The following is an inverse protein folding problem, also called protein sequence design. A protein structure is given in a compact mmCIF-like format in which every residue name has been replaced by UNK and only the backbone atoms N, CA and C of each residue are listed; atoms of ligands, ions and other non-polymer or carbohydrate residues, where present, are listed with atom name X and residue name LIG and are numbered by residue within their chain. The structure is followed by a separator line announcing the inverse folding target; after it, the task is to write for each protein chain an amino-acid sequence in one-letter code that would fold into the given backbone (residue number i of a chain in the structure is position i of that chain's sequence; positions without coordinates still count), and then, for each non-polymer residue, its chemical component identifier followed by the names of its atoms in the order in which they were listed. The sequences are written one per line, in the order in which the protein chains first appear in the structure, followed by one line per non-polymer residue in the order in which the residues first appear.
data_IF_194515309957
#
_entry.id   IF_194515309957
#
_cell.length_a   1.000
_cell.length_b   1.000
_cell.length_c   1.000
_cell.angle_alpha   90.00
_cell.angle_beta   90.00
_cell.angle_gamma   90.00
#
_symmetry.space_group_name_H-M   'P 1'
#
loop_
_entity.id
_entity.type
_entity.pdbx_description
1 polymer ?
#
# COMPACT_ATOMS: atom_id res chain seq x y z
N UNK A 1 -22.83 2.45 2.59
CA UNK A 1 -21.95 2.33 1.36
C UNK A 1 -21.25 0.87 1.76
N UNK A 2 -20.39 0.98 0.48
CA UNK A 2 -19.45 -0.49 0.37
C UNK A 2 -18.35 0.38 0.74
N UNK A 3 -17.12 -0.76 1.10
CA UNK A 3 -16.07 -1.41 1.42
C UNK A 3 -15.12 -0.51 0.18
N UNK A 4 -14.03 -0.28 0.50
CA UNK A 4 -13.04 0.48 -0.63
C UNK A 4 -11.64 0.02 -0.10
N UNK A 5 -10.92 -0.33 -0.93
CA UNK A 5 -9.46 -1.04 -1.28
C UNK A 5 -8.48 -0.65 -2.00
N UNK A 6 -7.61 0.13 -1.50
CA UNK A 6 -6.31 1.08 -1.82
C UNK A 6 -4.69 -0.10 -1.79
N UNK A 7 -4.31 -0.16 -2.91
CA UNK A 7 -2.88 -0.85 -3.02
C UNK A 7 -2.30 0.32 -3.19
N UNK A 8 -1.16 0.16 -2.27
CA UNK A 8 0.48 1.01 -2.33
C UNK A 8 1.22 0.45 -2.46
N UNK A 9 1.70 0.36 -4.08
CA UNK A 9 2.86 -0.49 -4.72
C UNK A 9 3.42 0.22 -5.75
N UNK A 10 4.71 -0.01 -6.02
CA UNK A 10 5.81 0.60 -6.88
C UNK A 10 6.64 -1.09 -6.52
N UNK A 11 7.46 -1.77 -7.92
CA UNK A 11 8.51 -2.63 -7.69
C UNK A 11 9.97 -1.78 -7.37
N UNK A 12 9.97 -0.86 -7.45
CA UNK A 12 10.86 -0.05 -6.90
C UNK A 12 11.07 -0.12 -5.27
N UNK A 13 12.05 -0.38 -4.97
CA UNK A 13 12.64 -0.22 -3.23
C UNK A 13 12.76 1.20 -2.98
N UNK A 14 12.07 1.70 -1.50
CA UNK A 14 12.74 3.32 -0.85
C UNK A 14 12.06 3.93 -1.55
N UNK A 15 10.53 4.02 -2.15
CA UNK A 15 9.65 5.35 -2.31
C UNK A 15 8.83 5.84 -1.27
N UNK A 16 8.94 4.96 -0.55
CA UNK A 16 8.07 5.66 0.57
C UNK A 16 7.07 5.09 1.00
N UNK A 17 6.38 3.92 0.02
CA UNK A 17 4.94 3.13 0.50
C UNK A 17 4.73 3.02 1.86
N UNK A 18 5.40 2.06 2.77
CA UNK A 18 4.88 2.07 4.37
C UNK A 18 4.86 3.47 5.23
N UNK A 19 5.82 4.75 4.60
CA UNK A 19 5.36 5.55 5.27
C UNK A 19 4.08 6.49 4.31
N UNK A 20 3.66 6.17 3.53
CA UNK A 20 2.71 6.94 2.80
C UNK A 20 1.56 6.31 3.48
N UNK A 21 1.72 4.89 3.40
CA UNK A 21 0.34 4.12 4.10
C UNK A 21 -0.03 4.53 5.30
N UNK A 22 1.27 4.43 6.06
CA UNK A 22 0.79 5.17 7.49
C UNK A 22 -0.13 6.25 7.52
N UNK A 23 0.50 7.59 7.19
CA UNK A 23 0.24 8.82 7.16
C UNK A 23 -0.80 8.81 6.34
N UNK A 24 -1.30 8.77 5.14
CA UNK A 24 -2.91 8.22 4.58
C UNK A 24 -4.04 7.45 5.31
N UNK A 25 -3.54 6.85 5.54
CA UNK A 25 -4.48 5.55 6.81
C UNK A 25 -4.75 6.24 8.21
N UNK A 26 -3.94 7.26 8.48
CA UNK A 26 -4.19 7.66 10.01
C UNK A 26 -5.14 9.16 9.64
N UNK A 27 -4.63 9.56 8.61
CA UNK A 27 -5.45 11.11 8.03
C UNK A 27 -6.79 10.81 7.71
N UNK A 28 -6.84 9.50 7.10
CA UNK A 28 -8.29 9.14 6.25
C UNK A 28 -9.12 8.58 7.49
N UNK A 29 -8.52 8.45 8.40
CA UNK A 29 -9.55 7.11 9.81
C UNK A 29 -10.09 8.54 10.47
N UNK A 30 -8.94 9.92 10.96
CA UNK A 30 -9.12 11.00 11.64
C UNK A 30 -10.29 11.88 11.10
N UNK A 31 -10.50 12.02 9.36
CA UNK A 31 -11.50 12.38 8.82
C UNK A 31 -13.01 11.75 8.32
N UNK A 32 -12.81 10.39 8.56
CA UNK A 32 -14.15 9.33 8.25
C UNK A 32 -14.35 8.69 9.84
N UNK A 33 -14.61 9.16 10.93
CA UNK A 33 -15.14 8.67 12.05
C UNK A 33 -16.40 7.69 12.25
N UNK A 34 -17.31 7.55 10.46
CA UNK A 34 -18.47 6.83 10.62
C UNK A 34 -17.82 5.60 9.92
N UNK A 35 -16.44 5.48 9.26
CA UNK A 35 -15.92 4.31 8.87
C UNK A 35 -14.52 3.65 9.25
N UNK A 36 -14.52 2.23 9.13
CA UNK A 36 -13.31 1.25 9.79
C UNK A 36 -12.12 1.37 9.04
N UNK A 37 -11.32 2.07 9.44
CA UNK A 37 -9.72 1.86 8.44
C UNK A 37 -8.94 0.70 9.04
N UNK A 38 -8.80 -0.30 7.79
CA UNK A 38 -8.03 -1.27 8.11
C UNK A 38 -6.74 -1.26 7.30
N UNK A 39 -5.38 -1.40 8.26
CA UNK A 39 -3.98 -1.62 7.65
C UNK A 39 -3.87 -2.84 7.11
N UNK A 40 -3.82 -3.19 5.92
CA UNK A 40 -3.26 -4.93 5.90
C UNK A 40 -1.62 -4.89 5.07
N UNK A 41 -0.74 -5.51 6.13
CA UNK A 41 0.96 -5.00 5.76
C UNK A 41 1.11 -6.41 5.04
N UNK A 42 1.07 -6.64 4.00
CA UNK A 42 1.42 -7.44 3.07
C UNK A 42 3.18 -7.52 2.70
N UNK A 43 4.45 -6.50 3.26
CA UNK A 43 5.48 -6.28 3.26
C UNK A 43 6.12 -7.18 4.43
N UNK A 44 6.79 -8.69 4.37
CA UNK A 44 7.37 -9.08 5.39
C UNK A 44 8.48 -8.18 6.43
N UNK A 45 8.75 -7.27 5.57
CA UNK A 45 9.54 -6.29 6.52
C UNK A 45 8.55 -5.96 7.33
N UNK A 46 7.44 -5.74 7.70
CA UNK A 46 6.30 -5.36 8.60
C UNK A 46 6.94 -3.42 8.72
N UNK A 47 7.19 -2.63 7.77
CA UNK A 47 7.71 -1.46 8.28
C UNK A 47 6.12 -1.00 8.46
N UNK A 48 5.18 -0.57 8.05
CA UNK A 48 4.17 -0.06 8.42
C UNK A 48 3.32 -0.58 9.59
N UNK A 49 3.62 -1.85 9.52
CA UNK A 49 2.83 -2.58 11.26
C UNK A 49 3.84 -1.77 12.33
N UNK A 50 5.28 -1.84 12.02
CA UNK A 50 5.92 -1.48 13.01
C UNK A 50 5.91 -0.05 13.59
N UNK A 51 5.38 0.68 12.96
CA UNK A 51 4.88 2.57 13.34
C UNK A 51 3.48 2.45 13.70
N UNK A 52 2.76 1.78 13.06
CA UNK A 52 1.12 1.81 13.81
C UNK A 52 1.53 1.48 15.08
N UNK A 53 2.21 0.06 15.39
CA UNK A 53 2.22 -0.22 16.88
C UNK A 53 3.20 0.54 17.89
N UNK A 54 3.16 1.81 17.46
CA UNK A 54 4.22 2.86 18.64
C UNK A 54 5.51 2.99 18.27
N UNK A 55 6.04 2.49 17.07
CA UNK A 55 7.33 3.17 16.37
C UNK A 55 8.63 2.61 17.04
N UNK A 56 9.85 2.87 16.22
CA UNK A 56 10.86 2.10 17.19
C UNK A 56 10.65 1.03 17.71
N UNK A 57 11.73 1.02 18.88
CA UNK A 57 11.68 -0.45 20.18
C UNK A 57 10.47 -0.87 20.58
N UNK A 58 9.32 0.28 20.70
CA UNK A 58 7.74 -0.03 21.18
C UNK A 58 6.85 -0.99 20.30
N UNK A 59 7.29 -0.52 18.88
CA UNK A 59 7.09 -1.16 17.83
C UNK A 59 7.46 -2.34 17.42
N UNK A 60 8.45 -2.59 17.55
CA UNK A 60 9.39 -3.51 17.14
C UNK A 60 8.77 -4.73 18.50
N UNK A 61 8.65 -4.21 19.62
CA UNK A 61 8.40 -5.30 20.91
C UNK A 61 6.97 -6.21 20.47
N UNK A 62 5.92 -4.82 20.60
CA UNK A 62 4.17 -4.98 19.96
C UNK A 62 4.27 -6.02 18.85
N UNK A 63 5.08 -5.62 17.68
CA UNK A 63 4.96 -6.71 16.95
C UNK A 63 5.39 -8.14 16.52
N UNK A 64 6.71 -8.32 17.52
CA UNK A 64 7.08 -9.36 17.79
C UNK A 64 6.04 -10.40 18.97
N UNK A 65 5.18 -9.11 19.56
CA UNK A 65 4.11 -9.92 20.24
C UNK A 65 3.28 -11.11 19.63
N UNK A 66 2.84 -10.23 18.22
CA UNK A 66 1.61 -10.58 17.70
C UNK A 66 2.29 -12.09 16.55
N UNK A 67 3.13 -12.14 16.17
CA UNK A 67 4.29 -12.67 15.52
C UNK A 67 4.37 -13.89 16.57
N UNK A 68 4.70 -14.20 17.88
CA UNK A 68 4.57 -15.37 18.84
C UNK A 68 3.80 -15.81 18.84
N UNK A 69 2.29 -15.74 18.87
CA UNK A 69 1.53 -16.15 19.33
C UNK A 69 1.24 -17.70 18.43
N UNK A 70 0.62 -18.63 19.20
CA UNK A 70 0.55 -20.02 18.54
C UNK A 70 -0.31 -20.05 17.78
N UNK A 71 -1.61 -18.81 17.24
CA UNK A 71 -2.13 -18.77 15.95
C UNK A 71 -1.57 -17.00 15.74
N UNK A 72 -0.53 -16.72 14.82
CA UNK A 72 -0.05 -15.56 14.82
C UNK A 72 -1.51 -14.53 14.39
N UNK A 73 -1.26 -13.18 15.32
CA UNK A 73 -2.17 -12.27 14.86
C UNK A 73 -1.83 -11.33 13.89
N UNK A 74 -1.31 -12.13 12.57
CA UNK A 74 -1.01 -12.11 11.38
C UNK A 74 -1.68 -11.71 9.69
N UNK A 75 -0.86 -11.21 9.12
CA UNK A 75 -1.11 -11.83 7.85
C UNK A 75 -0.89 -13.32 7.14
N UNK A 76 0.05 -13.73 8.07
CA UNK A 76 0.89 -15.21 8.41
C UNK A 76 -0.37 -16.14 8.40
N UNK A 77 -0.67 -15.81 10.04
CA UNK A 77 -1.87 -16.34 10.53
C UNK A 77 -3.18 -16.53 9.80
N UNK A 78 -3.73 -15.66 9.26
CA UNK A 78 -4.67 -15.32 8.38
C UNK A 78 -4.83 -16.08 7.50
N UNK A 79 -3.77 -15.94 6.48
CA UNK A 79 -3.46 -16.88 5.10
C UNK A 79 -3.17 -18.43 5.48
N UNK A 80 -2.51 -18.57 6.71
CA UNK A 80 -2.31 -19.68 6.89
C UNK A 80 -3.40 -20.56 7.30
N UNK A 81 -4.26 -19.58 8.27
CA UNK A 81 -5.56 -20.52 8.42
C UNK A 81 -6.39 -20.89 7.10
N UNK A 82 -6.57 -19.74 6.60
CA UNK A 82 -7.35 -20.04 5.23
C UNK A 82 -6.55 -21.03 4.45
N UNK A 83 -5.47 -21.09 3.87
CA UNK A 83 -5.09 -22.76 2.98
C UNK A 83 -5.27 -23.93 3.91
N UNK A 84 -4.82 -23.65 4.94
CA UNK A 84 -5.68 -25.49 5.85
C UNK A 84 -7.13 -25.36 5.75
N UNK A 85 -7.84 -24.26 5.45
CA UNK A 85 -9.13 -24.91 5.58
C UNK A 85 -9.83 -24.91 6.74
N UNK A 86 -9.23 -23.91 7.60
CA UNK A 86 -9.71 -23.65 8.76
C UNK A 86 -10.97 -22.13 9.00
N UNK A 87 -11.89 -22.30 10.04
CA UNK A 87 -12.84 -21.14 9.96
C UNK A 87 -11.96 -19.45 10.41
N UNK A 88 -11.99 -19.04 9.07
CA UNK A 88 -11.23 -17.81 9.16
C UNK A 88 -12.51 -16.04 9.07
N UNK A 89 -13.61 -16.76 9.41
CA UNK A 89 -14.95 -15.46 9.82
C UNK A 89 -14.81 -14.84 10.63
N UNK A 90 -14.26 -15.00 11.97
CA UNK A 90 -13.95 -14.08 12.97
C UNK A 90 -12.37 -13.72 13.01
N UNK A 91 -13.00 -12.22 12.41
CA UNK A 91 -11.40 -11.20 11.80
C UNK A 91 -10.73 -10.62 13.05
N UNK A 92 -11.47 -10.77 14.33
CA UNK A 92 -11.01 -10.34 15.80
C UNK A 92 -9.88 -11.07 16.11
N UNK A 93 -9.76 -12.46 15.89
CA UNK A 93 -8.35 -13.39 15.65
C UNK A 93 -7.38 -13.31 15.45
N UNK A 94 -7.18 -12.22 13.92
CA UNK A 94 -6.12 -11.76 13.28
C UNK A 94 -5.54 -10.40 13.38
N UNK A 95 -6.66 -9.52 13.59
CA UNK A 95 -7.09 -7.59 13.44
C UNK A 95 -7.26 -7.26 14.58
N UNK A 96 -5.86 -6.98 14.66
CA UNK A 96 -6.14 -5.66 16.46
C UNK A 96 -6.63 -4.48 16.03
N UNK A 97 -6.87 -3.76 17.14
CA UNK A 97 -7.27 -2.31 17.20
C UNK A 97 -6.41 -1.55 17.39
N UNK A 98 -5.77 -0.89 16.54
CA UNK A 98 -4.41 0.00 16.80
C UNK A 98 -4.06 1.03 17.45
N UNK A 99 -5.46 1.54 18.41
CA UNK A 99 -5.36 2.32 19.78
C UNK A 99 -5.28 1.88 20.81
N UNK A 100 -5.52 0.42 21.39
CA UNK A 100 -5.38 -0.38 22.26
C UNK A 100 -3.32 -0.55 22.24
N UNK A 101 -2.36 0.09 21.41
CA UNK A 101 -1.15 -0.29 21.44
C UNK A 101 -0.44 0.98 21.00
N UNK A 102 -1.29 2.20 20.48
CA UNK A 102 -0.87 3.42 19.74
C UNK A 102 -1.71 4.40 20.19
N UNK A 103 -1.74 5.23 21.46
CA UNK A 103 -2.63 6.60 20.91
C UNK A 103 -2.47 7.64 20.89
N UNK A 104 -1.61 7.93 19.86
CA UNK A 104 -2.19 8.91 18.43
C UNK A 104 -2.84 8.48 17.80
N UNK A 105 -3.19 7.41 17.59
CA UNK A 105 -3.90 7.02 16.00
C UNK A 105 -5.21 7.17 16.96
N UNK A 106 -6.27 7.55 15.82
CA UNK A 106 -7.83 7.44 15.83
C UNK A 106 -8.24 6.08 16.02
N UNK A 107 -9.59 5.77 17.01
CA UNK A 107 -9.89 4.64 17.34
C UNK A 107 -10.77 4.01 16.49
N UNK A 108 -10.79 4.64 15.24
CA UNK A 108 -11.82 2.91 14.68
C UNK A 108 -10.39 2.95 13.15
N UNK A 109 -9.23 2.93 14.01
CA UNK A 109 -7.98 2.10 13.08
C UNK A 109 -7.77 0.76 13.19
N UNK A 110 -7.70 -0.18 12.52
CA UNK A 110 -7.45 -1.33 12.59
C UNK A 110 -5.83 -2.52 11.84
N UNK A 111 -5.60 -2.88 12.32
CA UNK A 111 -4.12 -3.63 11.72
C UNK A 111 -4.14 -5.07 11.52
N UNK A 112 -4.47 -5.93 10.47
CA UNK A 112 -3.57 -6.78 9.85
C UNK A 112 -2.18 -7.08 9.83
N UNK A 113 -1.26 -7.56 10.95
CA UNK A 113 0.15 -7.12 10.98
C UNK A 113 1.15 -7.89 9.95
N UNK A 114 2.02 -7.52 9.69
CA UNK A 114 2.85 -7.47 8.72
C UNK A 114 3.71 -8.73 9.48
N UNK A 115 4.50 -9.61 9.12
CA UNK A 115 5.23 -11.01 9.87
C UNK A 115 6.21 -11.34 8.94
N UNK A 116 7.33 -11.63 8.61
CA UNK A 116 8.42 -11.73 8.29
C UNK A 116 8.51 -13.14 8.10
N UNK A 117 7.64 -13.86 8.91
CA UNK A 117 7.56 -15.98 7.97
C UNK A 117 6.66 -15.75 6.72
N UNK A 118 5.98 -14.54 6.26
CA UNK A 118 5.38 -14.38 4.70
C UNK A 118 6.39 -14.86 3.75
N UNK A 119 7.48 -14.33 3.68
CA UNK A 119 8.97 -14.96 2.95
C UNK A 119 8.90 -16.31 2.98
N UNK A 120 9.11 -17.22 4.34
CA UNK A 120 9.30 -18.61 4.77
C UNK A 120 8.22 -19.22 3.96
N UNK A 121 6.72 -19.11 3.56
CA UNK A 121 5.57 -19.23 3.76
C UNK A 121 5.72 -19.16 2.06
N UNK A 122 6.09 -17.76 0.94
CA UNK A 122 6.24 -17.82 0.07
C UNK A 122 5.97 -19.25 -1.69
N UNK A 123 7.40 -19.57 -0.37
CA UNK A 123 6.89 -20.81 -1.90
C UNK A 123 6.04 -21.85 -1.70
N UNK A 124 5.58 -22.18 -0.52
CA UNK A 124 4.51 -22.72 0.07
C UNK A 124 3.09 -22.51 -0.89
N UNK A 125 3.01 -21.36 -0.77
CA UNK A 125 1.94 -20.33 -1.43
C UNK A 125 2.00 -20.24 -3.03
N UNK A 126 3.33 -20.55 -3.78
CA UNK A 126 3.19 -20.70 -4.98
C UNK A 126 3.50 -22.13 -5.28
N UNK A 127 3.33 -22.87 -4.65
CA UNK A 127 3.05 -24.30 -4.63
C UNK A 127 1.51 -25.17 -4.55
N UNK A 128 0.89 -24.41 -3.52
CA UNK A 128 -0.38 -24.13 -3.80
C UNK A 128 -1.27 -23.45 -4.38
N UNK A 129 -0.68 -22.40 -5.24
CA UNK A 129 -1.27 -22.09 -6.11
C UNK A 129 -1.34 -22.49 -7.72
N UNK A 130 0.00 -23.20 -7.67
CA UNK A 130 0.42 -23.98 -9.24
C UNK A 130 -0.25 -25.35 -9.03
N UNK A 131 -1.06 -25.91 -7.53
CA UNK A 131 -1.17 -26.95 -7.70
C UNK A 131 -2.12 -27.60 -9.20
N UNK A 132 -2.25 -29.31 -9.36
CA UNK A 132 -2.71 -29.97 -9.91
C UNK A 132 -4.47 -29.65 -10.03
N UNK A 133 -5.40 -28.79 -10.58
CA UNK A 133 -6.94 -28.86 -10.21
C UNK A 133 -7.31 -30.72 -10.18
N UNK A 134 -7.66 -30.83 -8.66
CA UNK A 134 -8.95 -31.97 -9.17
C UNK A 134 -9.64 -32.24 -9.64
N UNK A 135 -10.60 -31.29 -10.13
CA UNK A 135 -11.58 -30.85 -10.86
C UNK A 135 -12.31 -29.81 -12.02
N UNK A 136 -12.91 -29.49 -12.94
CA UNK A 136 -13.00 -28.02 -12.99
C UNK A 136 -13.92 -27.11 -12.44
N UNK A 137 -14.19 -27.46 -11.23
CA UNK A 137 -14.67 -26.46 -9.72
C UNK A 137 -13.09 -26.08 -8.95
N UNK A 138 -12.38 -27.02 -9.18
CA UNK A 138 -10.98 -26.36 -8.17
C UNK A 138 -10.08 -25.70 -9.19
N UNK A 139 -10.31 -24.15 -8.65
CA UNK A 139 -8.91 -22.86 -8.98
C UNK A 139 -8.02 -22.86 -7.70
N UNK A 140 -6.73 -23.63 -7.56
CA UNK A 140 -6.17 -23.21 -7.06
C UNK A 140 -5.53 -21.56 -6.68
N UNK A 141 -4.86 -21.46 -8.22
CA UNK A 141 -4.33 -20.72 -8.46
C UNK A 141 -5.21 -19.24 -7.70
N UNK A 142 -6.54 -18.92 -8.51
CA UNK A 142 -8.02 -18.13 -7.83
C UNK A 142 -7.87 -18.36 -6.39
N UNK A 143 -7.54 -19.29 -6.04
CA UNK A 143 -8.11 -19.35 -4.48
C UNK A 143 -7.41 -18.91 -3.35
N UNK A 144 -5.66 -19.26 -3.42
CA UNK A 144 -4.67 -18.39 -3.07
C UNK A 144 -4.70 -17.04 -3.31
N UNK A 145 -4.64 -15.91 -4.58
CA UNK A 145 -4.66 -15.11 -4.77
C UNK A 145 -5.88 -14.25 -4.21
N UNK A 146 -6.83 -15.12 -4.13
CA UNK A 146 -8.41 -14.61 -3.76
C UNK A 146 -8.26 -13.90 -1.89
N UNK A 147 -6.91 -14.60 -1.55
CA UNK A 147 -7.53 -15.17 0.17
C UNK A 147 -7.84 -13.70 0.66
N UNK A 148 -7.23 -12.32 0.23
CA UNK A 148 -7.10 -11.06 0.97
C UNK A 148 -8.16 -10.33 0.20
N UNK A 149 -8.34 -10.72 -0.87
CA UNK A 149 -9.54 -9.67 -1.50
C UNK A 149 -10.93 -10.46 -0.80
N UNK A 150 -10.96 -11.85 -0.45
CA UNK A 150 -12.39 -12.40 0.37
C UNK A 150 -11.98 -11.35 1.92
N UNK A 151 -11.20 -11.02 2.48
CA UNK A 151 -11.41 -10.53 3.36
C UNK A 151 -12.14 -8.95 3.34
N UNK A 152 -11.13 -8.20 2.10
CA UNK A 152 -11.26 -6.60 1.92
C UNK A 152 -13.27 -6.87 1.54
N UNK A 153 -13.81 -8.14 1.63
CA UNK A 153 -15.08 -8.04 1.71
C UNK A 153 -15.87 -7.69 2.63
N UNK A 154 -15.41 -8.02 3.81
CA UNK A 154 -15.58 -7.92 5.34
C UNK A 154 -16.14 -6.96 5.76
N UNK A 155 -16.86 -6.90 7.17
CA UNK A 155 -17.04 -5.88 7.95
C UNK A 155 -16.02 -6.03 9.24
N UNK A 156 -15.24 -5.21 9.97
CA UNK A 156 -15.26 -5.13 11.04
C UNK A 156 -16.12 -4.81 12.40
N UNK A 157 -16.83 -4.10 12.18
CA UNK A 157 -17.94 -3.75 13.10
C UNK A 157 -19.63 -3.04 12.12
N UNK A 158 -20.05 -4.30 11.89
CA UNK A 158 -21.14 -4.10 11.16
C UNK A 158 -22.07 -3.22 12.08
N UNK A 159 -22.84 -2.47 11.41
CA UNK A 159 -22.56 -2.32 10.12
C UNK A 159 -21.81 -1.09 9.31
N UNK A 160 -20.71 -0.71 9.89
CA UNK A 160 -19.80 -0.07 9.78
C UNK A 160 -18.86 -0.40 8.10
N UNK A 161 -18.92 0.65 6.96
CA UNK A 161 -17.95 0.31 5.83
C UNK A 161 -16.52 0.18 6.12
N UNK A 162 -15.95 -0.80 5.55
CA UNK A 162 -14.01 -0.22 5.61
C UNK A 162 -13.73 0.49 4.67
N UNK A 163 -12.70 1.26 5.22
CA UNK A 163 -11.61 1.40 3.85
C UNK A 163 -10.09 0.68 4.16
N UNK A 164 -9.76 -0.14 3.38
CA UNK A 164 -8.90 -0.75 3.32
C UNK A 164 -7.41 -0.51 2.68
N UNK A 165 -6.21 -0.30 3.28
CA UNK A 165 -4.71 0.22 3.13
C UNK A 165 -4.25 -1.32 3.10
N UNK A 166 -4.02 -1.04 1.76
CA UNK A 166 -2.58 -2.19 1.83
C UNK A 166 -1.36 -2.27 1.10
N UNK A 167 -0.35 -2.39 1.98
CA UNK A 167 1.04 -1.79 1.84
C UNK A 167 1.40 -3.06 1.25
N UNK A 168 2.82 -3.08 0.57
CA UNK A 168 3.37 -3.89 -0.30
C UNK A 168 4.95 -3.91 -0.25
N UNK A 169 5.20 -5.33 -0.31
CA UNK A 169 7.02 -5.37 -0.82
C UNK A 169 7.10 -4.98 -2.35
N UNK A 170 8.12 -4.34 -2.64
CA UNK A 170 8.70 -4.18 -3.96
C UNK A 170 8.71 -4.76 -5.36
N UNK A 171 9.28 -6.27 -4.12
CA UNK A 171 9.55 -7.40 -5.26
C UNK A 171 8.03 -8.36 -5.63
N UNK A 172 7.86 -8.66 -6.29
CA UNK A 172 6.27 -8.73 -7.07
C UNK A 172 6.51 -10.51 -6.58
N UNK A 173 6.30 -11.08 -5.82
CA UNK A 173 6.38 -11.90 -5.09
C UNK A 173 4.78 -12.60 -4.87
N UNK A 174 4.88 -13.83 -4.45
CA UNK A 174 3.47 -14.15 -4.26
C UNK A 174 2.09 -13.58 -3.68
N UNK A 175 3.05 -13.36 -2.42
CA UNK A 175 2.20 -12.26 -1.61
C UNK A 175 2.21 -10.76 -2.10
N UNK A 176 3.12 -10.11 -2.59
CA UNK A 176 2.69 -8.59 -3.34
C UNK A 176 1.18 -8.98 -4.32
N UNK A 177 1.72 -10.47 -5.48
CA UNK A 177 0.28 -10.61 -6.20
C UNK A 177 -0.85 -10.90 -5.97
N UNK A 178 -1.38 -11.47 -4.36
CA UNK A 178 -2.05 -11.19 -3.63
C UNK A 178 -2.60 -9.98 -3.07
N UNK A 179 -1.86 -9.09 -2.59
CA UNK A 179 -2.15 -7.72 -2.09
C UNK A 179 -2.73 -7.07 -3.12
N UNK A 180 -2.21 -7.33 -4.29
CA UNK A 180 -2.74 -6.31 -5.56
C UNK A 180 -4.01 -6.83 -6.05
N UNK A 181 -4.55 -8.03 -5.89
CA UNK A 181 -5.66 -8.37 -6.51
C UNK A 181 -6.82 -8.14 -5.56
N UNK A 182 -6.13 -7.71 -4.07
CA UNK A 182 -7.27 -7.24 -3.33
C UNK A 182 -7.56 -6.15 -3.16
N UNK A 183 -6.85 -5.16 -3.55
CA UNK A 183 -7.39 -3.64 -3.93
C UNK A 183 -8.14 -3.73 -5.56
N UNK A 184 -9.07 -2.32 -5.25
CA UNK A 184 -10.24 -1.86 -6.22
C UNK A 184 -8.83 -0.56 -7.05
N UNK A 185 -8.50 0.05 -5.82
CA UNK A 185 -7.53 1.41 -6.29
C UNK A 185 -6.33 0.94 -6.33
N UNK A 186 -5.34 1.20 -7.39
CA UNK A 186 -3.97 1.13 -6.76
C UNK A 186 -3.35 3.20 -6.71
N UNK A 187 -2.51 3.09 -5.72
CA UNK A 187 -1.85 4.50 -5.60
C UNK A 187 -0.29 3.93 -5.65
N UNK A 188 0.36 4.64 -6.44
CA UNK A 188 1.66 4.42 -7.15
C UNK A 188 2.77 5.13 -6.91
N UNK A 189 3.20 4.90 -5.30
CA UNK A 189 4.53 6.50 -5.22
C UNK A 189 5.42 6.47 -6.32
N UNK A 190 6.71 7.14 -6.85
CA UNK A 190 7.10 7.58 -7.76
C UNK A 190 8.24 8.54 -6.97
N UNK A 191 9.24 8.43 -7.16
CA UNK A 191 10.36 9.32 -7.10
C UNK A 191 10.94 9.76 -8.48
N UNK A 192 11.33 10.90 -8.11
CA UNK A 192 11.71 11.75 -9.43
C UNK A 192 13.42 11.24 -9.94
N UNK A 193 13.45 10.03 -10.62
CA UNK A 193 14.83 9.49 -10.65
C UNK A 193 14.71 8.71 -12.17
N UNK A 194 15.80 8.28 -12.80
CA UNK A 194 15.38 7.63 -13.92
C UNK A 194 15.76 6.23 -13.75
N UNK A 195 15.69 5.21 -12.48
CA UNK A 195 15.22 4.27 -12.46
C UNK A 195 13.51 4.21 -11.93
N UNK A 196 13.57 4.94 -11.49
CA UNK A 196 11.20 5.12 -11.02
C UNK A 196 10.97 5.42 -12.42
N UNK A 197 11.60 6.00 -13.59
CA UNK A 197 10.97 6.02 -15.17
C UNK A 197 10.94 4.88 -15.45
N UNK A 198 11.75 3.76 -15.35
CA UNK A 198 11.87 2.23 -15.57
C UNK A 198 11.01 1.34 -15.11
N UNK A 199 10.77 1.68 -14.00
CA UNK A 199 10.02 1.09 -13.01
C UNK A 199 8.52 0.91 -13.31
N UNK A 200 7.95 2.08 -13.92
CA UNK A 200 7.00 2.25 -14.77
C UNK A 200 6.51 1.39 -15.76
N UNK A 201 7.24 1.02 -16.56
CA UNK A 201 6.88 0.25 -17.53
C UNK A 201 7.08 -1.21 -17.08
N UNK A 202 8.29 -1.01 -16.02
CA UNK A 202 7.88 -2.72 -15.26
C UNK A 202 6.63 -2.96 -14.24
N UNK A 203 6.10 -2.09 -13.60
CA UNK A 203 4.31 -1.68 -13.18
C UNK A 203 3.65 -2.03 -14.20
N UNK A 204 3.20 -1.84 -14.82
CA UNK A 204 2.17 -1.96 -16.02
C UNK A 204 2.69 -3.87 -16.69
N UNK A 205 3.65 -3.82 -17.06
CA UNK A 205 3.98 -5.25 -17.39
C UNK A 205 3.71 -6.68 -16.39
N UNK A 206 3.55 -6.42 -15.07
CA UNK A 206 3.62 -7.19 -14.27
C UNK A 206 2.20 -7.28 -13.57
N UNK A 207 1.78 -6.05 -13.68
CA UNK A 207 -0.04 -6.06 -13.44
C UNK A 207 -0.70 -6.26 -14.56
N UNK A 208 -0.91 -6.25 -15.75
CA UNK A 208 -1.59 -5.97 -16.82
C UNK A 208 -0.72 -7.01 -18.22
N UNK A 209 0.65 -6.99 -17.52
CA UNK A 209 1.23 -8.01 -19.30
C UNK A 209 2.09 -6.73 -20.00
N UNK A 210 2.89 -7.64 -20.99
CA UNK A 210 3.18 -7.04 -21.84
C UNK A 210 2.48 -7.39 -23.43
N UNK A 211 2.65 -6.24 -23.74
CA UNK A 211 2.06 -6.31 -25.71
C UNK A 211 2.09 -7.37 -25.93
N UNK A 212 3.53 -8.13 -26.23
CA UNK A 212 3.65 -9.09 -27.04
C UNK A 212 3.97 -10.26 -25.57
N UNK A 213 2.75 -11.55 -25.87
CA UNK A 213 2.70 -12.29 -25.15
C UNK A 213 4.08 -13.01 -25.36
N UNK A 214 5.10 -13.25 -24.46
CA UNK A 214 6.03 -14.34 -24.80
C UNK A 214 6.06 -15.78 -25.11
N UNK A 215 6.87 -16.27 -26.13
CA UNK A 215 6.20 -18.04 -26.34
C UNK A 215 6.32 -18.92 -25.21
N UNK A 216 7.23 -18.75 -24.66
CA UNK A 216 7.73 -19.36 -23.73
C UNK A 216 7.26 -19.00 -22.14
N UNK A 217 7.10 -18.17 -21.43
CA UNK A 217 6.65 -17.50 -20.24
C UNK A 217 5.33 -17.16 -20.27
N UNK A 218 4.95 -16.27 -20.95
CA UNK A 218 3.85 -15.63 -21.44
C UNK A 218 2.62 -15.88 -20.46
N UNK A 219 2.27 -17.55 -20.88
CA UNK A 219 0.78 -18.37 -20.27
C UNK A 219 1.31 -18.36 -18.58
N UNK A 220 2.21 -18.28 -18.08
CA UNK A 220 2.01 -18.26 -16.87
C UNK A 220 2.42 -16.91 -15.56
N UNK A 221 2.43 -16.02 -16.75
CA UNK A 221 2.84 -14.50 -16.15
C UNK A 221 1.50 -14.36 -14.83
N UNK A 222 1.44 -13.39 -14.53
CA UNK A 222 0.31 -13.24 -13.19
C UNK A 222 -0.95 -12.52 -14.37
N UNK A 223 -0.58 -11.33 -15.38
CA UNK A 223 -1.47 -11.09 -15.76
C UNK A 223 -2.42 -12.14 -16.87
N UNK A 224 -1.73 -12.95 -17.04
CA UNK A 224 -2.09 -13.87 -18.14
C UNK A 224 -3.22 -14.88 -16.86
N UNK A 225 -2.62 -15.21 -15.72
CA UNK A 225 -3.80 -16.45 -14.87
C UNK A 225 -4.77 -15.07 -14.71
N UNK A 226 -4.15 -13.79 -14.33
CA UNK A 226 -5.48 -12.62 -13.89
C UNK A 226 -6.80 -12.70 -14.58
N UNK A 227 -6.57 -12.76 -16.32
CA UNK A 227 -7.20 -12.89 -17.26
C UNK A 227 -7.58 -14.08 -17.42
N UNK A 228 -7.36 -15.44 -17.52
CA UNK A 228 -7.81 -16.59 -17.66
C UNK A 228 -8.40 -16.72 -16.66
N UNK A 229 -8.74 -16.41 -15.11
CA UNK A 229 -9.63 -16.19 -14.31
C UNK A 229 -10.78 -15.14 -14.08
N UNK A 230 -10.75 -14.14 -14.96
CA UNK A 230 -11.58 -13.25 -15.07
C UNK A 230 -11.16 -12.62 -13.80
N UNK A 231 -10.20 -12.35 -13.09
CA UNK A 231 -9.84 -11.51 -11.81
C UNK A 231 -9.70 -10.15 -12.13
N UNK A 232 -10.17 -9.11 -11.68
CA UNK A 232 -9.89 -8.01 -11.91
C UNK A 232 -8.71 -7.25 -10.98
N UNK A 233 -8.04 -6.58 -11.79
CA UNK A 233 -6.81 -5.78 -10.96
C UNK A 233 -7.21 -4.06 -10.82
N UNK A 234 -6.53 -3.73 -9.83
CA UNK A 234 -7.00 -2.65 -9.25
C UNK A 234 -6.65 -1.36 -10.31
N UNK A 235 -7.36 -0.25 -10.05
CA UNK A 235 -7.57 0.84 -11.46
C UNK A 235 -5.96 1.46 -10.83
N UNK A 236 -5.35 2.42 -11.62
CA UNK A 236 -4.43 3.39 -10.73
C UNK A 236 -5.54 4.45 -10.68
N UNK A 237 -5.22 4.74 -9.54
CA UNK A 237 -6.03 6.26 -8.65
C UNK A 237 -5.43 7.62 -8.76
N UNK A 238 -3.97 7.21 -7.91
CA UNK A 238 -3.20 8.42 -8.35
C UNK A 238 -1.76 7.71 -8.14
N UNK A 239 -0.81 8.78 -8.57
CA UNK A 239 0.34 9.02 -8.22
C UNK A 239 0.91 9.64 -7.55
N UNK A 240 1.56 9.31 -6.79
CA UNK A 240 2.18 10.05 -5.40
C UNK A 240 3.45 10.17 -5.70
N UNK A 241 4.29 11.97 -6.28
CA UNK A 241 5.60 11.82 -6.65
C UNK A 241 5.86 12.31 -5.15
N UNK A 242 7.28 11.85 -4.83
CA UNK A 242 8.21 12.35 -3.66
C UNK A 242 8.90 13.62 -5.39
N UNK A 243 8.95 14.98 -4.51
CA UNK A 243 10.14 15.69 -5.20
C UNK A 243 9.28 16.83 -6.39
N UNK A 244 8.36 16.29 -6.53
CA UNK A 244 8.08 17.11 -7.85
C UNK A 244 8.25 18.92 -8.11
N UNK A 245 7.93 19.49 -7.08
CA UNK A 245 8.16 20.78 -7.56
C UNK A 245 8.89 21.63 -6.35
N UNK A 246 10.78 21.44 -6.68
CA UNK A 246 11.62 22.53 -5.67
C UNK A 246 11.91 23.62 -6.72
N UNK A 247 12.37 24.52 -6.16
CA UNK A 247 12.35 25.81 -6.85
C UNK A 247 13.81 26.62 -6.62
N UNK A 248 15.10 25.99 -6.90
CA UNK A 248 16.69 26.33 -6.73
C UNK A 248 17.26 25.35 -7.99
N UNK A 249 17.68 25.74 -8.53
CA UNK A 249 18.72 24.64 -9.40
C UNK A 249 18.84 23.22 -9.33
N UNK A 250 19.05 22.23 -8.44
CA UNK A 250 18.35 20.97 -8.60
C UNK A 250 17.23 20.71 -8.85
N UNK A 251 16.35 21.59 -8.53
CA UNK A 251 14.92 21.36 -8.59
C UNK A 251 14.35 21.66 -10.33
N UNK A 252 15.47 21.72 -11.06
CA UNK A 252 14.99 21.71 -12.56
C UNK A 252 15.55 20.26 -12.88
N UNK A 253 16.39 19.72 -12.72
CA UNK A 253 16.64 18.56 -12.68
C UNK A 253 15.37 17.81 -12.43
N UNK A 254 15.32 17.35 -11.10
CA UNK A 254 13.91 16.92 -10.26
C UNK A 254 12.57 17.41 -11.02
N UNK A 255 12.53 18.26 -11.32
CA UNK A 255 11.50 18.65 -12.62
C UNK A 255 10.95 17.86 -13.69
N UNK A 256 12.71 17.89 -14.54
CA UNK A 256 12.79 17.23 -16.02
C UNK A 256 12.11 15.47 -15.88
N UNK A 257 12.87 15.30 -14.54
CA UNK A 257 12.45 13.59 -14.38
C UNK A 257 11.72 13.43 -14.42
N UNK A 258 10.68 14.39 -13.43
CA UNK A 258 9.23 14.26 -12.82
C UNK A 258 8.22 14.51 -13.98
N UNK A 259 8.70 15.32 -14.99
CA UNK A 259 7.67 15.44 -16.34
C UNK A 259 7.89 13.93 -17.29
N UNK A 260 9.38 13.42 -17.31
CA UNK A 260 9.64 12.48 -17.97
C UNK A 260 8.62 11.12 -17.53
N UNK A 261 8.86 10.41 -16.37
CA UNK A 261 7.60 9.90 -15.44
C UNK A 261 6.23 10.38 -15.52
N UNK A 262 5.74 11.54 -15.43
CA UNK A 262 4.47 11.99 -15.81
C UNK A 262 4.13 11.45 -17.38
N UNK A 263 4.44 11.98 -18.79
CA UNK A 263 4.94 11.54 -19.85
C UNK A 263 4.67 10.29 -20.17
N UNK A 264 5.52 9.14 -19.53
CA UNK A 264 5.63 7.99 -19.63
C UNK A 264 3.90 6.96 -19.48
N UNK A 265 3.17 7.69 -17.69
CA UNK A 265 2.26 7.68 -17.22
C UNK A 265 1.30 7.66 -18.08
N UNK A 266 0.99 8.95 -18.65
CA UNK A 266 0.11 9.62 -19.73
C UNK A 266 0.34 8.24 -21.12
N UNK A 267 1.49 8.21 -21.66
CA UNK A 267 1.70 7.12 -23.08
C UNK A 267 0.76 5.96 -22.51
N UNK A 268 0.76 5.52 -21.14
CA UNK A 268 0.06 4.42 -20.93
C UNK A 268 -1.22 4.57 -20.54
N UNK A 269 -1.95 5.73 -20.23
CA UNK A 269 -3.11 5.93 -20.17
C UNK A 269 -4.09 6.00 -21.37
N UNK A 270 -3.25 6.95 -22.84
CA UNK A 270 -3.65 7.03 -24.04
C UNK A 270 -3.90 6.05 -24.58
N UNK A 271 -2.95 4.53 -24.13
CA UNK A 271 -3.28 3.11 -24.65
C UNK A 271 -4.23 2.58 -24.26
N UNK A 272 -3.92 2.70 -22.74
CA UNK A 272 -5.22 1.54 -22.02
C UNK A 272 -5.92 2.19 -21.09
N UNK A 273 -6.63 3.33 -20.86
CA UNK A 273 -7.52 4.33 -20.32
C UNK A 273 -8.07 3.69 -19.06
N UNK A 274 -8.78 2.28 -19.31
CA UNK A 274 -9.11 1.41 -18.22
C UNK A 274 -8.75 1.25 -17.48
N UNK A 275 -7.45 0.66 -17.63
CA UNK A 275 -6.08 1.03 -16.24
C UNK A 275 -6.33 1.60 -15.56
N UNK A 276 -7.11 3.34 -15.35
CA UNK A 276 -6.96 4.31 -14.35
C UNK A 276 -8.57 4.38 -14.42
N UNK A 277 -8.65 4.78 -12.93
CA UNK A 277 -10.19 5.36 -12.66
C UNK A 277 -11.07 6.51 -13.57
N UNK A 278 -11.89 6.44 -13.52
CA UNK A 278 -12.75 7.24 -14.59
C UNK A 278 -12.20 8.86 -14.05
N UNK A 279 -12.18 9.82 -14.85
CA UNK A 279 -11.60 11.49 -14.59
C UNK A 279 -13.08 12.08 -14.75
N UNK A 280 -13.49 12.76 -14.38
CA UNK A 280 -14.92 13.64 -14.35
C UNK A 280 -14.10 14.76 -15.53
N UNK A 281 -13.17 15.28 -15.27
CA UNK A 281 -12.83 16.14 -16.13
C UNK A 281 -12.17 15.80 -17.46
N UNK A 282 -12.45 15.88 -18.96
CA UNK A 282 -11.49 15.63 -20.02
C UNK A 282 -9.98 15.23 -19.42
N UNK A 283 -9.39 14.48 -20.31
CA UNK A 283 -7.82 14.56 -20.68
C UNK A 283 -7.59 14.36 -22.19
N UNK A 284 -6.99 15.17 -22.24
CA UNK A 284 -6.62 15.70 -23.72
C UNK A 284 -5.25 15.77 -23.48
N UNK A 285 -4.63 16.11 -23.18
CA UNK A 285 -3.19 16.13 -22.83
C UNK A 285 -2.42 16.12 -21.57
N UNK A 286 -1.09 15.69 -21.61
CA UNK A 286 -0.21 15.01 -20.31
C UNK A 286 -0.53 16.59 -18.91
N UNK A 287 -0.95 17.47 -19.22
CA UNK A 287 -1.28 18.53 -17.97
C UNK A 287 -2.31 18.30 -17.81
N UNK A 288 -3.45 17.47 -18.10
CA UNK A 288 -5.01 17.27 -17.74
C UNK A 288 -4.82 16.08 -16.96
N UNK A 289 -4.13 15.10 -17.58
CA UNK A 289 -3.87 13.92 -17.12
C UNK A 289 -2.79 14.28 -15.36
N UNK A 290 -1.68 14.93 -15.08
CA UNK A 290 -1.19 14.94 -13.96
C UNK A 290 -1.92 16.05 -13.18
N UNK A 291 -3.19 16.75 -13.40
CA UNK A 291 -3.85 17.37 -13.00
C UNK A 291 -4.58 16.49 -12.26
N UNK A 292 -5.08 15.39 -13.13
CA UNK A 292 -6.00 14.20 -12.65
C UNK A 292 -5.61 13.36 -11.78
N UNK A 293 -4.54 12.77 -12.31
CA UNK A 293 -4.06 11.69 -11.71
C UNK A 293 -2.92 11.67 -10.88
N UNK A 294 -1.96 12.78 -10.77
CA UNK A 294 -0.56 13.04 -10.21
C UNK A 294 -1.06 14.12 -9.05
N UNK A 295 -0.46 13.59 -7.68
CA UNK A 295 -0.62 14.48 -6.60
C UNK A 295 0.96 14.51 -6.15
N UNK A 296 1.18 15.75 -5.74
CA UNK A 296 2.77 15.91 -5.02
C UNK A 296 2.89 15.49 -3.59
N UNK A 297 3.38 14.51 -3.42
CA UNK A 297 3.89 14.66 -1.67
C UNK A 297 4.87 15.20 -1.28
N UNK A 298 5.43 15.77 -0.53
CA UNK A 298 6.68 16.36 0.22
C UNK A 298 7.70 14.88 0.37
N UNK A 299 8.55 14.94 0.56
CA UNK A 299 9.62 14.01 1.28
C UNK A 299 9.36 14.78 2.75
N UNK A 300 8.78 13.75 3.57
CA UNK A 300 8.73 14.35 4.95
C UNK A 300 10.06 14.51 5.63
N UNK A 301 11.17 14.48 5.48
CA UNK A 301 12.60 14.48 5.51
C UNK A 301 12.64 13.61 7.16
N UNK A 302 13.60 14.63 8.14
CA UNK A 302 13.61 14.28 9.06
C UNK A 302 12.10 13.73 9.86
N UNK A 303 11.27 15.12 9.68
CA UNK A 303 9.83 14.98 10.40
C UNK A 303 9.50 13.48 10.17
N UNK A 304 9.56 12.74 9.27
CA UNK A 304 8.73 11.42 8.26
C UNK A 304 9.37 10.36 9.57
N UNK A 305 10.98 10.91 9.63
CA UNK A 305 11.34 10.09 10.55
C UNK A 305 11.55 9.79 11.86
N UNK A 306 11.25 11.02 12.31
CA UNK A 306 10.51 11.33 13.46
C UNK A 306 9.30 10.54 14.03
N UNK A 307 8.55 10.80 13.10
CA UNK A 307 7.18 10.38 13.11
C UNK A 307 6.97 9.04 13.07
N UNK A 308 7.69 8.09 11.84
CA UNK A 308 7.61 7.01 12.04
C UNK A 308 8.67 6.18 13.35
N UNK A 309 9.62 6.53 13.84
CA UNK A 309 10.40 5.74 15.18
C UNK A 309 9.16 6.31 16.14
N UNK A 310 8.49 7.53 16.21
CA UNK A 310 7.47 7.59 17.90
C UNK A 310 6.14 6.77 17.19
N UNK A 311 6.10 6.60 15.45
CA UNK A 311 4.90 5.71 15.37
C UNK A 311 3.65 7.09 15.51
N UNK A 312 3.95 8.30 15.46
CA UNK A 312 2.87 9.42 15.44
C UNK A 312 3.02 10.41 13.90
N UNK A 313 1.83 10.11 14.05
CA UNK A 313 1.50 11.13 12.40
C UNK A 313 1.46 12.46 12.84
N UNK A 314 2.26 13.11 11.42
CA UNK A 314 2.77 14.47 11.36
C UNK A 314 1.52 15.46 12.06
N UNK A 315 0.38 14.78 11.58
CA UNK A 315 -1.04 16.11 12.40
C UNK A 315 -1.06 16.37 13.87
N UNK A 316 -0.32 15.24 14.71
CA UNK A 316 0.16 14.99 16.08
C UNK A 316 1.23 15.44 16.65
N UNK A 317 2.00 16.22 15.79
CA UNK A 317 3.41 16.26 16.04
C UNK A 317 3.18 17.65 16.38
N UNK A 318 3.40 18.08 17.79
CA UNK A 318 3.02 19.37 17.61
C UNK A 318 4.62 20.32 18.73
N UNK A 319 5.65 19.30 19.18
CA UNK A 319 6.53 19.64 19.73
C UNK A 319 7.56 20.31 18.95
N UNK A 320 8.37 21.15 19.47
CA UNK A 320 9.61 21.68 18.53
C UNK A 320 10.85 20.95 17.71
N UNK A 321 10.99 19.75 19.45
CA UNK A 321 11.94 18.95 19.54
C UNK A 321 11.31 17.31 20.05
N UNK A 322 12.15 16.25 19.14
CA UNK A 322 11.38 15.35 19.78
C UNK A 322 13.04 14.03 19.76
N UNK A 323 12.83 13.08 20.61
CA UNK A 323 14.05 12.39 20.77
C UNK A 323 13.61 11.10 19.71
N UNK A 324 14.88 10.42 19.26
CA UNK A 324 14.78 9.40 18.29
C UNK A 324 15.99 8.76 18.83
N UNK A 325 15.80 7.00 19.34
CA UNK A 325 16.96 6.68 20.50
C UNK A 325 17.49 7.38 20.97
N UNK A 326 18.91 7.93 20.75
CA UNK A 326 19.88 8.07 21.45
C UNK A 326 19.94 9.52 21.77
N UNK A 327 19.44 10.24 20.38
CA UNK A 327 19.68 11.72 20.10
C UNK A 327 18.12 12.25 20.54
N UNK A 328 18.18 13.55 21.43
CA UNK A 328 17.19 13.96 22.12
C UNK A 328 16.56 15.08 21.67
N UNK A 329 16.94 15.60 21.18
CA UNK A 329 16.88 17.08 20.48
C UNK A 329 17.06 17.08 18.86
N UNK A 330 16.24 16.19 18.37
CA UNK A 330 15.88 16.63 16.51
C UNK A 330 14.74 17.46 16.72
N UNK A 331 15.39 18.84 16.06
CA UNK A 331 14.42 19.95 15.72
C UNK A 331 13.76 19.48 14.09
N UNK A 332 12.17 19.81 14.07
CA UNK A 332 11.48 19.76 13.40
C UNK A 332 10.63 21.39 13.44
N UNK A 333 10.99 21.70 11.99
CA UNK A 333 10.07 22.79 11.99
C UNK A 333 8.72 22.63 11.76
N UNK A 334 7.87 24.00 12.35
CA UNK A 334 6.67 23.80 12.88
C UNK A 334 6.44 24.19 11.43
N UNK A 335 6.28 25.02 10.52
CA UNK A 335 6.38 25.05 8.55
C UNK A 335 6.25 24.21 8.04
N UNK A 336 7.72 22.88 8.30
CA UNK A 336 7.28 21.75 7.65
C UNK A 336 6.41 20.90 8.15
N UNK A 337 6.25 20.56 9.06
CA UNK A 337 5.16 19.68 9.79
C UNK A 337 3.60 20.18 9.45
N UNK A 338 2.99 21.51 9.36
CA UNK A 338 2.18 22.07 8.90
C UNK A 338 1.68 21.80 7.28
N UNK A 339 3.06 22.19 6.59
CA UNK A 339 3.06 21.84 5.14
C UNK A 339 2.53 20.30 4.71
N UNK A 340 3.40 19.56 5.33
CA UNK A 340 3.23 18.20 5.03
C UNK A 340 2.02 17.32 5.98
N UNK A 341 1.30 18.19 6.56
CA UNK A 341 0.17 17.48 7.42
C UNK A 341 -0.87 18.05 6.09
N UNK A 342 -0.79 19.03 5.74
CA UNK A 342 -1.77 19.98 4.98
C UNK A 342 -2.16 19.36 3.34
N UNK A 343 -0.77 18.75 3.18
CA UNK A 343 -0.62 18.12 1.82
C UNK A 343 -1.36 16.49 2.36
N UNK A 344 -1.21 15.48 3.05
CA UNK A 344 -1.75 14.48 3.53
C UNK A 344 -3.29 14.83 3.22
N UNK A 345 -3.95 15.80 3.69
CA UNK A 345 -5.17 15.96 4.00
C UNK A 345 -5.65 16.39 2.74
N UNK A 346 -4.81 17.17 2.03
CA UNK A 346 -5.69 16.67 0.58
C UNK A 346 -4.95 15.85 -0.24
N UNK A 347 -4.58 14.86 -0.14
CA UNK A 347 -4.29 13.75 -0.47
C UNK A 347 -5.82 12.68 -0.46
N UNK A 348 -6.23 12.84 1.03
CA UNK A 348 -7.16 12.52 1.63
C UNK A 348 -8.67 12.53 1.06
N UNK A 349 -8.60 13.74 0.82
CA UNK A 349 -9.90 14.86 -0.13
C UNK A 349 -9.76 14.13 -1.18
N UNK A 350 -8.98 13.45 -2.29
CA UNK A 350 -9.00 12.53 -3.10
C UNK A 350 -9.09 11.19 -3.27
N UNK A 351 -9.04 10.65 -2.06
CA UNK A 351 -10.18 9.56 -1.75
C UNK A 351 -10.53 9.16 -1.54
#
# INVERSE_FOLDING_TARGET
MENKSYVIWNNKGGVGKSTITFHVASAYAAKNPDRDIVVIDMCPQANVSMILLGGGKIGETNLQSLISQSIPKTVVGYITNSILGFDVSNLQNYIIKISDENKYLPENMYLLSGDGNLELIAPLLSERANAIPLSENDKPWEKIHSIIKSLTKKQINSPRPCTFFIDTNPSFSVYTQIAILAGEYLLVPINADDSSIFAITGLFNLIWGTEQKHPVYGKYTFASKANDFSIERPKISLLLGNRFTQKTGTAWAFKAVSNEAIKKMYEQYEKYPNRFIFSDTPINNQTDFESSFSFELRDFNSAGVVAANQGMPLSKMIESTYEVYDEKSIQVSLEQRKLCRDKIDDLVKKL
#
